data_IF_686310196846
#
_entry.id   IF_686310196846
#
_cell.length_a   1.000
_cell.length_b   1.000
_cell.length_c   1.000
_cell.angle_alpha   90.00
_cell.angle_beta   90.00
_cell.angle_gamma   90.00
#
_symmetry.space_group_name_H-M   'P 1'
#
loop_
_entity.id
_entity.type
_entity.pdbx_description
1 polymer ?
#
# COMPACT_ATOMS: atom_id res chain seq x y z
N UNK A 1 -7.93 4.30 -12.18
CA UNK A 1 -7.32 3.48 -10.81
C UNK A 1 -7.37 3.20 -9.95
N UNK A 2 -7.08 2.33 -8.55
CA UNK A 2 -7.00 2.43 -7.39
C UNK A 2 -5.81 2.08 -7.02
N UNK A 3 -4.97 2.52 -6.21
CA UNK A 3 -3.55 2.76 -5.27
C UNK A 3 -3.69 1.93 -4.36
N UNK A 4 -3.43 1.02 -3.89
CA UNK A 4 -2.95 0.72 -1.96
C UNK A 4 -1.83 0.66 -1.72
N UNK A 5 -1.72 1.60 -1.02
CA UNK A 5 -0.38 1.83 -0.22
C UNK A 5 -0.17 1.47 0.86
N UNK A 6 0.67 1.93 2.08
CA UNK A 6 1.51 1.65 3.60
C UNK A 6 2.37 0.79 3.67
N UNK A 7 2.68 1.02 4.82
CA UNK A 7 3.85 -0.01 5.28
C UNK A 7 3.86 -1.59 5.00
N UNK A 8 4.55 -2.35 3.92
CA UNK A 8 4.45 -4.12 4.18
C UNK A 8 4.00 -4.11 5.58
N UNK A 9 2.72 -5.27 5.64
CA UNK A 9 2.33 -5.87 6.61
C UNK A 9 1.26 -4.99 7.25
N UNK A 10 0.82 -3.73 6.88
CA UNK A 10 0.01 -3.15 7.08
C UNK A 10 -1.65 -3.55 7.13
N UNK A 11 -1.66 -4.60 5.87
CA UNK A 11 -2.79 -4.61 5.50
C UNK A 11 -3.45 -4.50 4.22
N UNK A 12 -2.72 -4.42 3.18
CA UNK A 12 -2.69 -3.27 1.75
C UNK A 12 -2.93 -4.92 1.09
N UNK A 13 -2.68 -6.05 1.13
CA UNK A 13 -3.07 -7.51 0.33
C UNK A 13 -4.92 -7.60 0.88
N UNK A 14 -4.95 -7.23 1.84
CA UNK A 14 -6.08 -7.73 2.78
C UNK A 14 -7.60 -6.52 1.94
N UNK A 15 -7.23 -5.16 1.87
CA UNK A 15 -7.58 -4.52 1.18
C UNK A 15 -8.00 -4.65 -0.42
N UNK A 16 -6.66 -5.02 -0.99
CA UNK A 16 -7.22 -5.33 -2.08
C UNK A 16 -7.45 -6.71 -2.48
N UNK A 17 -7.60 -8.23 -1.47
CA UNK A 17 -8.62 -9.06 -1.59
C UNK A 17 -10.48 -8.42 -1.87
N UNK A 18 -9.98 -7.82 -0.59
CA UNK A 18 -11.55 -7.36 -0.35
C UNK A 18 -12.15 -6.55 -1.92
N UNK A 19 -11.73 -5.74 -2.28
CA UNK A 19 -11.84 -5.11 -3.65
C UNK A 19 -11.97 -5.48 -4.89
N UNK A 20 -10.72 -6.07 -5.19
CA UNK A 20 -10.66 -7.54 -6.26
C UNK A 20 -11.84 -8.33 -6.27
N UNK A 21 -12.87 -8.75 -5.02
CA UNK A 21 -13.74 -9.63 -4.35
C UNK A 21 -15.36 -8.85 -5.42
N UNK A 22 -15.04 -7.60 -5.81
CA UNK A 22 -16.10 -6.93 -6.06
C UNK A 22 -16.11 -7.17 -7.64
N UNK A 23 -17.24 -7.20 -8.34
CA UNK A 23 -17.33 -7.48 -9.84
C UNK A 23 -16.92 -6.96 -10.71
N UNK A 24 -16.92 -5.54 -10.35
CA UNK A 24 -16.53 -4.30 -11.32
C UNK A 24 -15.10 -4.08 -10.67
N UNK A 25 -14.23 -4.67 -10.10
CA UNK A 25 -12.75 -4.25 -9.32
C UNK A 25 -11.51 -5.53 -10.11
N UNK A 26 -10.83 -5.25 -10.89
CA UNK A 26 -9.66 -5.81 -11.34
C UNK A 26 -8.36 -5.99 -10.15
N UNK A 27 -8.07 -6.91 -9.76
CA UNK A 27 -6.60 -6.73 -8.78
C UNK A 27 -5.39 -7.11 -9.25
N UNK A 28 -4.61 -6.77 -9.61
CA UNK A 28 -3.62 -6.65 -10.73
C UNK A 28 -2.42 -6.81 -9.46
N UNK A 29 -2.64 -6.92 -8.17
CA UNK A 29 -1.32 -6.81 -7.56
C UNK A 29 -0.26 -6.11 -7.41
N UNK A 30 1.12 -6.40 -7.20
CA UNK A 30 2.49 -5.84 -6.69
C UNK A 30 3.01 -5.09 -8.56
N UNK A 31 2.75 -3.72 -8.87
CA UNK A 31 2.98 -3.37 -10.09
C UNK A 31 4.52 -2.25 -10.00
N UNK A 32 5.55 -2.55 -10.09
CA UNK A 32 6.76 -1.84 -10.63
C UNK A 32 6.84 -0.76 -11.30
N UNK A 33 6.02 -1.08 -12.71
CA UNK A 33 5.58 -0.88 -13.96
C UNK A 33 5.66 1.30 -14.12
N UNK A 34 4.80 1.80 -12.61
CA UNK A 34 4.92 3.34 -13.06
C UNK A 34 6.33 3.50 -12.37
N UNK A 35 7.14 2.86 -11.86
CA UNK A 35 8.65 3.11 -11.58
C UNK A 35 9.53 3.07 -12.70
N UNK A 36 9.46 2.22 -13.31
CA UNK A 36 9.92 2.33 -14.91
C UNK A 36 9.46 3.60 -15.80
N UNK A 37 8.50 3.39 -16.17
CA UNK A 37 7.78 4.40 -17.22
C UNK A 37 8.04 5.73 -16.76
N UNK A 38 8.36 6.06 -15.15
CA UNK A 38 8.80 7.34 -14.74
C UNK A 38 10.32 7.33 -14.40
N UNK A 39 11.30 5.96 -14.94
CA UNK A 39 12.70 6.14 -14.80
C UNK A 39 12.73 6.35 -13.43
N UNK A 40 12.25 6.51 -12.00
CA UNK A 40 12.66 6.28 -10.94
C UNK A 40 13.58 5.25 -10.84
N UNK A 41 14.05 4.28 -11.76
CA UNK A 41 14.18 3.49 -11.42
C UNK A 41 15.75 3.34 -11.33
N UNK A 42 16.08 4.54 -12.11
CA UNK A 42 17.52 5.21 -11.95
C UNK A 42 18.04 6.10 -11.27
N UNK A 43 17.41 6.43 -10.12
CA UNK A 43 17.49 7.68 -9.54
C UNK A 43 17.67 7.18 -8.10
N UNK A 44 17.49 5.78 -7.90
CA UNK A 44 17.22 4.90 -6.48
C UNK A 44 18.83 4.93 -5.33
N UNK A 45 19.48 5.46 -6.35
CA UNK A 45 21.11 5.82 -5.95
C UNK A 45 21.38 7.34 -5.53
N UNK A 46 21.27 8.10 -5.13
CA UNK A 46 21.65 8.98 -4.82
C UNK A 46 22.37 10.44 -5.75
N UNK A 47 21.95 9.98 -6.71
CA UNK A 47 22.70 10.88 -7.97
C UNK A 47 21.79 12.44 -7.92
N UNK A 48 22.33 13.56 -7.15
CA UNK A 48 21.84 14.82 -7.54
C UNK A 48 21.14 15.16 -8.99
N UNK A 49 22.35 14.87 -9.86
CA UNK A 49 22.04 15.32 -11.25
C UNK A 49 21.21 14.46 -12.02
N UNK A 50 20.40 12.87 -11.59
CA UNK A 50 19.48 12.42 -11.76
C UNK A 50 18.08 12.76 -11.30
N UNK A 51 17.96 13.50 -9.87
CA UNK A 51 16.82 13.42 -9.10
C UNK A 51 16.50 15.36 -9.84
N UNK A 52 17.56 16.09 -10.61
CA UNK A 52 17.60 17.35 -11.07
C UNK A 52 16.52 17.10 -12.64
N UNK A 53 17.73 16.56 -13.34
CA UNK A 53 16.85 15.50 -14.71
C UNK A 53 15.32 15.44 -13.97
N UNK A 54 15.33 14.66 -13.41
CA UNK A 54 13.87 13.96 -13.18
C UNK A 54 13.03 14.97 -12.50
N UNK A 55 13.06 15.71 -11.56
CA UNK A 55 12.36 17.17 -11.54
C UNK A 55 12.30 17.57 -12.58
N UNK A 56 13.07 18.35 -13.36
CA UNK A 56 12.92 18.81 -14.64
C UNK A 56 11.44 18.13 -15.54
N UNK A 57 12.06 16.90 -15.90
CA UNK A 57 10.67 16.18 -16.62
C UNK A 57 9.41 16.18 -15.98
N UNK A 58 9.23 16.04 -14.55
CA UNK A 58 7.77 16.34 -13.97
C UNK A 58 7.34 18.03 -14.21
N UNK A 59 7.85 19.10 -15.00
CA UNK A 59 7.02 19.93 -15.57
C UNK A 59 7.04 19.87 -17.40
N UNK A 60 7.35 19.04 -17.60
CA UNK A 60 7.10 18.94 -18.90
C UNK A 60 5.64 17.83 -18.86
N UNK A 61 4.92 18.64 -19.50
CA UNK A 61 3.28 17.92 -20.06
C UNK A 61 3.31 16.94 -20.69
N UNK A 62 4.39 16.76 -22.25
CA UNK A 62 4.18 16.03 -22.77
C UNK A 62 5.17 14.98 -22.35
N UNK A 63 5.98 14.76 -21.32
CA UNK A 63 6.45 13.52 -20.35
C UNK A 63 5.81 13.05 -19.66
N UNK A 64 4.96 13.90 -18.80
CA UNK A 64 3.80 13.31 -18.22
C UNK A 64 2.84 12.51 -18.57
N UNK A 65 2.31 13.10 -19.96
CA UNK A 65 1.58 12.35 -20.82
C UNK A 65 1.93 10.87 -21.24
N UNK A 66 2.77 11.02 -21.24
CA UNK A 66 3.34 9.79 -22.05
C UNK A 66 3.81 8.72 -21.06
N UNK A 67 3.87 9.15 -19.85
CA UNK A 67 3.91 7.84 -18.41
C UNK A 67 2.88 7.54 -18.14
N UNK A 68 1.48 8.53 -18.33
CA UNK A 68 0.63 8.63 -18.16
C UNK A 68 -0.16 7.26 -19.21
N UNK A 69 0.22 7.56 -20.30
CA UNK A 69 -0.36 6.52 -21.51
C UNK A 69 -0.16 5.27 -21.31
N UNK A 70 1.31 4.91 -21.16
CA UNK A 70 2.42 3.82 -21.44
C UNK A 70 1.54 3.02 -19.84
N UNK A 71 1.12 3.86 -18.63
CA UNK A 71 1.11 2.69 -16.99
C UNK A 71 -0.63 2.48 -17.71
N UNK A 72 -1.23 3.62 -18.22
CA UNK A 72 -3.13 2.82 -18.20
C UNK A 72 -2.91 1.79 -19.21
N UNK A 73 -2.13 2.10 -20.86
CA UNK A 73 -1.97 0.75 -21.30
C UNK A 73 -1.53 -0.47 -20.75
N UNK A 74 -0.53 -0.62 -19.77
CA UNK A 74 -0.11 -1.29 -18.94
C UNK A 74 -1.69 -2.15 -17.82
N UNK A 75 -2.13 -1.40 -17.18
CA UNK A 75 -3.09 -1.41 -16.69
C UNK A 75 -4.08 -1.94 -17.30
N UNK A 76 -4.61 -1.82 -18.49
CA UNK A 76 -5.37 -2.24 -19.57
C UNK A 76 -5.85 -3.93 -19.60
N UNK A 77 -4.53 -4.41 -19.39
CA UNK A 77 -3.92 -5.59 -19.30
C UNK A 77 -4.34 -6.62 -18.62
N UNK A 78 -4.74 -5.80 -17.32
CA UNK A 78 -5.76 -6.22 -16.37
C UNK A 78 -6.96 -6.48 -16.35
N UNK A 79 -7.46 -5.55 -16.68
CA UNK A 79 -8.80 -5.19 -16.91
C UNK A 79 -9.87 -6.27 -17.28
N UNK A 80 -11.09 -6.56 -16.71
CA UNK A 80 -11.60 -8.15 -17.28
C UNK A 80 -12.38 -7.40 -17.73
N UNK A 81 -13.52 -8.50 -18.67
CA UNK A 81 -14.98 -8.29 -19.68
C UNK A 81 -15.68 -7.45 -18.33
N UNK A 82 -16.47 -6.62 -18.51
CA UNK A 82 -17.13 -5.87 -17.72
C UNK A 82 -16.75 -5.17 -16.09
N UNK A 83 -15.25 -5.48 -15.99
CA UNK A 83 -14.31 -4.61 -14.83
C UNK A 83 -14.56 -3.31 -15.23
N UNK A 84 -14.37 -2.19 -14.53
CA UNK A 84 -14.30 -1.12 -14.21
C UNK A 84 -13.15 -0.08 -14.54
N UNK A 85 -12.38 -0.96 -12.90
CA UNK A 85 -11.26 -0.44 -12.28
C UNK A 85 -10.29 -1.15 -12.22
N UNK A 86 -8.99 -1.03 -12.00
CA UNK A 86 -8.26 -1.93 -11.39
C UNK A 86 -7.35 -1.59 -10.29
N UNK A 87 -7.02 -2.28 -9.10
CA UNK A 87 -6.12 -1.82 -8.75
C UNK A 87 -4.62 -2.36 -8.78
N UNK A 88 -3.77 -1.28 -8.21
CA UNK A 88 -2.39 -1.24 -7.91
C UNK A 88 -1.73 -1.30 -6.63
N UNK A 89 -1.57 -2.39 -6.21
CA UNK A 89 -1.37 -2.75 -4.97
C UNK A 89 0.70 -3.09 -4.71
N UNK A 90 0.63 -1.40 -4.82
CA UNK A 90 2.19 -1.89 -3.78
C UNK A 90 2.68 -1.34 -2.63
N UNK A 91 2.95 -1.66 -1.38
CA UNK A 91 3.03 -1.16 -0.07
C UNK A 91 3.82 0.53 -0.55
N UNK A 92 5.06 0.39 -1.47
CA UNK A 92 5.71 1.14 -1.04
C UNK A 92 5.22 2.80 -2.03
N UNK A 93 4.32 2.31 -2.68
CA UNK A 93 3.01 3.33 -3.74
C UNK A 93 3.01 4.70 -2.87
N UNK A 94 3.26 5.08 -1.24
CA UNK A 94 3.36 5.88 -0.53
C UNK A 94 4.23 7.05 -1.07
N UNK A 95 5.36 6.41 -1.64
CA UNK A 95 6.49 7.48 -2.06
C UNK A 95 6.21 7.96 -3.56
N UNK A 96 5.31 7.57 -4.19
CA UNK A 96 4.99 7.63 -5.61
C UNK A 96 3.54 8.70 -5.41
N UNK A 97 3.02 8.77 -4.26
CA UNK A 97 1.68 9.90 -4.74
C UNK A 97 1.36 11.16 -5.08
N UNK A 98 2.69 11.80 -4.81
CA UNK A 98 2.56 13.03 -5.95
C UNK A 98 2.30 12.83 -7.14
N UNK A 99 3.61 12.09 -7.60
CA UNK A 99 3.70 11.30 -9.01
C UNK A 99 2.43 10.99 -9.58
N UNK A 100 1.55 9.96 -8.94
CA UNK A 100 0.38 9.53 -9.06
C UNK A 100 -0.64 10.57 -9.53
N UNK A 101 -0.77 11.42 -8.41
CA UNK A 101 -1.79 12.61 -8.11
C UNK A 101 -1.21 13.39 -9.87
N UNK A 102 -0.21 13.28 -10.17
CA UNK A 102 0.32 14.70 -11.45
C UNK A 102 -0.68 13.62 -12.91
N UNK A 103 0.22 12.52 -12.84
CA UNK A 103 -0.23 11.83 -14.02
C UNK A 103 -1.85 10.95 -14.17
N UNK A 104 -2.68 10.99 -13.41
CA UNK A 104 -3.58 10.47 -12.79
C UNK A 104 -4.32 11.17 -11.84
N UNK A 105 -5.35 12.46 -11.77
CA UNK A 105 -5.84 13.03 -10.94
C UNK A 105 -6.74 12.75 -10.33
N UNK A 106 -7.29 11.73 -10.75
CA UNK A 106 -8.60 10.89 -11.05
C UNK A 106 -8.57 9.71 -9.97
N UNK A 107 -7.07 9.17 -9.94
CA UNK A 107 -6.72 8.09 -9.13
C UNK A 107 -7.20 8.45 -7.76
N UNK A 108 -8.10 6.91 -7.14
CA UNK A 108 -8.35 6.61 -5.77
C UNK A 108 -6.90 6.49 -5.32
N UNK A 109 -6.75 6.72 -3.90
CA UNK A 109 -5.57 6.69 -3.29
C UNK A 109 -5.99 5.94 -1.58
N UNK A 110 -5.60 4.74 -1.83
CA UNK A 110 -5.87 4.21 0.01
C UNK A 110 -5.20 3.51 -0.01
N UNK A 111 -4.96 3.95 1.83
CA UNK A 111 -3.51 4.22 2.35
C UNK A 111 -4.07 3.08 3.81
N UNK A 112 -3.14 2.01 3.69
CA UNK A 112 -3.38 1.42 4.98
C UNK A 112 -2.67 1.89 5.74
N UNK A 113 -3.28 1.89 7.10
CA UNK A 113 -2.34 2.06 8.48
C UNK A 113 -2.69 1.10 8.78
N UNK A 114 -1.92 0.83 9.99
CA UNK A 114 -1.64 -0.51 10.92
C UNK A 114 -0.99 0.26 12.52
N UNK A 115 -1.85 -0.26 13.51
CA UNK A 115 -0.59 0.37 14.51
C UNK A 115 0.96 -0.02 14.46
N UNK A 116 1.07 0.83 15.41
CA UNK A 116 2.94 1.11 14.78
C UNK A 116 3.33 0.05 14.86
N UNK A 117 3.57 -0.65 16.06
CA UNK A 117 4.30 -1.76 17.04
C UNK A 117 4.00 -2.54 16.31
N UNK A 118 2.62 -2.99 16.20
CA UNK A 118 1.83 -4.31 15.72
C UNK A 118 2.45 -4.29 13.68
N UNK A 119 2.82 -3.27 13.53
CA UNK A 119 3.32 -3.42 11.98
C UNK A 119 4.67 -3.65 12.03
N UNK A 120 5.28 -3.26 12.53
CA UNK A 120 6.83 -3.33 12.89
C UNK A 120 7.14 -4.29 13.68
N UNK A 121 6.55 -5.14 14.53
CA UNK A 121 6.95 -6.58 14.49
C UNK A 121 6.67 -7.48 13.68
N UNK A 122 5.30 -7.33 13.45
CA UNK A 122 5.07 -8.32 12.07
C UNK A 122 6.18 -8.11 10.94
N UNK A 123 6.92 -6.99 10.37
CA UNK A 123 8.10 -6.96 9.54
C UNK A 123 9.32 -7.50 10.13
N UNK A 124 9.53 -7.25 11.50
CA UNK A 124 10.99 -7.83 12.26
C UNK A 124 10.85 -8.95 12.20
N UNK A 125 9.88 -9.50 12.48
CA UNK A 125 9.58 -11.41 12.84
C UNK A 125 9.09 -12.22 11.81
N UNK A 126 9.37 -10.92 10.29
CA UNK A 126 8.95 -12.25 8.71
C UNK A 126 10.09 -12.33 8.10
N UNK A 127 10.90 -13.30 7.61
CA UNK A 127 11.75 -13.23 6.67
C UNK A 127 11.33 -13.01 5.42
N UNK A 128 12.31 -11.88 4.63
CA UNK A 128 12.19 -11.53 3.60
C UNK A 128 13.02 -12.03 2.51
N UNK A 129 12.23 -12.43 1.22
CA UNK A 129 13.41 -13.15 0.31
C UNK A 129 14.19 -11.89 -0.15
N UNK A 130 14.02 -10.45 -0.37
CA UNK A 130 14.15 -9.92 -0.96
C UNK A 130 15.17 -8.30 -0.05
N UNK A 131 16.03 -8.76 -0.77
CA UNK A 131 16.88 -7.07 0.10
C UNK A 131 16.69 -5.67 0.34
N UNK A 132 15.41 -5.29 -0.74
CA UNK A 132 14.92 -4.54 -0.11
C UNK A 132 14.42 -4.20 1.19
N UNK A 133 14.28 -5.36 2.13
CA UNK A 133 13.59 -4.76 3.47
C UNK A 133 14.48 -5.09 4.43
N UNK A 134 15.96 -5.23 4.47
CA UNK A 134 16.79 -5.46 5.27
C UNK A 134 16.92 -4.42 6.76
N UNK A 135 15.94 -3.39 6.11
CA UNK A 135 15.55 -2.63 7.18
C UNK A 135 15.10 -2.90 8.57
N UNK A 136 14.21 -3.60 8.14
CA UNK A 136 13.42 -4.94 8.68
C UNK A 136 13.88 -5.63 9.89
N UNK A 137 15.30 -5.89 9.89
CA UNK A 137 16.21 -7.18 10.22
C UNK A 137 17.04 -6.44 12.07
N UNK A 138 17.14 -4.60 11.88
CA UNK A 138 17.20 -4.41 12.66
C UNK A 138 16.26 -3.21 13.74
N UNK A 139 15.86 -3.47 14.56
CA UNK A 139 14.79 -2.68 15.52
C UNK A 139 14.80 -0.97 15.44
N UNK A 140 16.17 -0.68 15.29
CA UNK A 140 16.30 0.99 15.20
C UNK A 140 15.96 1.31 13.38
N UNK A 141 16.35 0.81 12.88
CA UNK A 141 16.13 0.70 11.62
C UNK A 141 14.76 0.92 10.98
N UNK A 142 14.16 -0.08 11.48
CA UNK A 142 12.80 -0.54 11.28
C UNK A 142 12.12 0.48 11.62
N UNK A 143 12.17 1.56 12.97
CA UNK A 143 12.01 2.50 13.97
C UNK A 143 12.00 3.63 13.32
N UNK A 144 12.99 3.92 12.74
CA UNK A 144 13.49 5.36 12.12
C UNK A 144 12.71 4.72 10.27
N UNK A 145 12.47 3.79 10.12
CA UNK A 145 12.15 3.95 8.54
C UNK A 145 10.46 3.83 8.64
N UNK A 146 9.74 3.63 9.44
CA UNK A 146 8.79 3.79 9.86
C UNK A 146 8.13 5.39 10.39
N UNK A 147 8.95 6.37 10.99
CA UNK A 147 8.99 7.42 10.89
C UNK A 147 9.27 8.18 9.66
N UNK A 148 9.91 8.40 8.94
CA UNK A 148 10.04 8.56 7.89
C UNK A 148 8.45 8.19 6.87
N UNK A 149 8.37 7.16 6.77
CA UNK A 149 7.29 7.05 6.17
C UNK A 149 5.86 7.86 6.83
N UNK A 150 5.75 7.45 8.18
CA UNK A 150 4.63 8.99 9.11
C UNK A 150 5.05 10.05 8.69
N UNK A 151 5.84 10.42 8.26
CA UNK A 151 6.50 12.37 7.92
C UNK A 151 5.87 11.80 6.94
N UNK A 152 6.24 11.50 5.87
CA UNK A 152 5.65 11.14 4.21
C UNK A 152 4.21 11.01 4.28
N UNK A 153 3.80 10.38 5.22
CA UNK A 153 1.83 10.16 4.58
C UNK A 153 1.73 11.45 5.49
N UNK A 154 1.86 11.89 6.27
CA UNK A 154 1.70 13.47 6.86
C UNK A 154 1.84 14.32 5.80
N UNK A 155 2.85 14.35 5.18
CA UNK A 155 2.88 15.44 3.85
C UNK A 155 1.84 15.07 3.25
N UNK A 156 1.47 13.91 2.81
CA UNK A 156 0.62 13.83 1.45
C UNK A 156 -0.78 13.74 2.06
N UNK A 157 -1.17 14.33 3.36
CA UNK A 157 -2.29 13.81 4.32
C UNK A 157 -2.55 15.98 3.64
N UNK A 158 -2.04 16.66 3.90
CA UNK A 158 -1.85 17.80 3.89
C UNK A 158 -1.80 18.78 2.41
N UNK A 159 -1.43 17.81 1.52
CA UNK A 159 -1.64 18.24 0.15
C UNK A 159 -3.49 17.83 -0.30
N UNK A 160 -3.26 16.73 0.19
CA UNK A 160 -4.47 15.92 -0.70
C UNK A 160 -5.63 15.13 0.29
N UNK A 161 -6.49 15.94 0.15
CA UNK A 161 -7.82 15.47 1.05
C UNK A 161 -8.68 14.34 0.55
N UNK A 162 -8.34 13.81 -0.72
CA UNK A 162 -8.96 12.43 -1.19
C UNK A 162 -7.86 11.05 -1.22
N UNK A 163 -7.53 11.32 0.23
CA UNK A 163 -6.70 9.80 0.43
C UNK A 163 -7.61 9.30 1.59
N UNK A 164 -8.31 7.70 0.95
CA UNK A 164 -8.48 7.06 1.99
C UNK A 164 -7.93 6.85 2.91
N UNK A 165 -8.54 6.48 4.36
CA UNK A 165 -7.31 6.16 5.25
C UNK A 165 -8.02 4.72 5.91
N UNK A 166 -7.81 3.22 5.11
CA UNK A 166 -7.86 2.02 5.76
C UNK A 166 -7.47 1.87 7.13
N UNK A 167 -7.73 1.72 8.30
CA UNK A 167 -7.43 1.26 9.41
C UNK A 167 -7.77 0.39 9.60
N UNK A 168 -6.51 -0.72 9.65
CA UNK A 168 -6.71 -2.19 10.19
C UNK A 168 -7.36 -3.01 10.61
N UNK A 169 -7.19 -2.04 12.60
CA UNK A 169 -7.95 -2.68 13.46
C UNK A 169 -9.38 -2.17 13.11
N UNK A 170 -9.52 -0.86 12.38
CA UNK A 170 -11.09 -0.62 12.58
C UNK A 170 -11.90 -2.30 11.72
N UNK A 171 -11.20 -2.03 10.33
CA UNK A 171 -11.45 -3.38 9.83
C UNK A 171 -11.61 -4.76 10.54
N UNK A 172 -10.61 -4.86 11.33
CA UNK A 172 -10.94 -6.44 11.83
C UNK A 172 -11.72 -6.60 12.89
N UNK A 173 -11.99 -5.46 13.54
CA UNK A 173 -13.24 -5.11 14.52
C UNK A 173 -14.76 -5.22 13.56
N UNK A 174 -14.41 -4.14 12.29
CA UNK A 174 -15.94 -4.02 11.63
C UNK A 174 -16.12 -4.30 10.50
N UNK A 175 -15.28 -5.63 9.96
CA UNK A 175 -15.36 -5.84 8.49
C UNK A 175 -16.56 -5.65 7.75
N UNK A 176 -17.69 -5.98 8.20
CA UNK A 176 -18.72 -5.49 6.77
C UNK A 176 -18.54 -4.03 7.03
N UNK A 177 -18.72 -2.99 7.99
CA UNK A 177 -18.79 -1.50 7.88
C UNK A 177 -17.83 -0.89 7.51
N UNK A 178 -16.57 -1.28 7.60
CA UNK A 178 -15.76 -0.63 6.88
C UNK A 178 -15.35 -1.03 5.29
N UNK A 179 -15.69 -2.31 4.73
CA UNK A 179 -15.63 -2.64 3.78
C UNK A 179 -16.75 -1.89 2.82
N UNK A 180 -17.76 -1.87 3.20
CA UNK A 180 -18.81 -0.89 2.71
C UNK A 180 -18.39 0.57 2.89
N UNK A 181 -17.63 1.39 3.09
CA UNK A 181 -17.19 2.61 2.82
C UNK A 181 -15.78 2.41 2.46
N UNK A 182 -15.25 1.56 2.21
CA UNK A 182 -14.16 1.03 1.65
C UNK A 182 -14.52 1.41 -0.28
N UNK A 183 -15.67 0.07 -0.32
CA UNK A 183 -16.16 0.41 -1.75
C UNK A 183 -16.98 1.50 -2.21
N UNK A 184 -17.47 2.51 -1.27
CA UNK A 184 -18.39 3.50 -1.51
C UNK A 184 -17.09 4.50 -1.97
N UNK A 185 -16.17 4.67 -1.14
CA UNK A 185 -15.38 5.37 -1.71
C UNK A 185 -14.48 5.28 -3.48
N UNK A 186 -14.71 3.83 -3.66
CA UNK A 186 -14.21 3.68 -5.13
C UNK A 186 -15.24 3.97 -5.80
N UNK A 187 -16.66 4.42 -5.34
CA UNK A 187 -17.64 5.03 -6.10
C UNK A 187 -18.84 4.11 -7.10
N UNK A 188 -18.86 3.15 -6.18
CA UNK A 188 -19.15 1.02 -6.01
C UNK A 188 -20.28 1.23 -5.50
N UNK A 189 -21.70 0.46 -6.13
CA UNK A 189 -22.58 -0.08 -5.03
C UNK A 189 -21.96 -1.57 -4.06
N UNK A 190 -22.02 -1.44 -2.90
CA UNK A 190 -21.99 -2.63 -2.05
C UNK A 190 -22.05 -4.30 -2.70
N UNK A 191 -21.32 -4.89 -2.54
CA UNK A 191 -21.62 -6.31 -3.18
C UNK A 191 -21.14 -7.03 -1.66
N UNK A 192 -22.36 -8.02 -1.19
CA UNK A 192 -21.77 -8.69 -0.10
C UNK A 192 -20.78 -9.80 -0.12
N UNK A 193 -20.30 -10.23 -1.61
CA UNK A 193 -19.49 -11.23 -1.83
C UNK A 193 -17.88 -10.88 -1.11
N UNK A 194 -18.05 -9.01 -1.07
CA UNK A 194 -16.70 -8.73 -0.52
C UNK A 194 -16.39 -9.16 0.67
N UNK A 195 -17.02 -9.50 1.81
CA UNK A 195 -17.21 -10.41 2.98
C UNK A 195 -16.11 -11.97 2.79
N UNK A 196 -16.64 -12.44 1.52
CA UNK A 196 -16.05 -13.89 1.28
C UNK A 196 -14.48 -13.38 0.59
N UNK A 197 -14.03 -12.86 0.53
CA UNK A 197 -12.44 -12.16 -0.21
C UNK A 197 -11.46 -13.66 0.27
N UNK A 198 -11.53 -14.26 1.23
CA UNK A 198 -10.88 -15.26 1.45
C UNK A 198 -11.16 -16.72 0.20
N UNK A 199 -12.30 -16.58 -0.22
CA UNK A 199 -12.87 -18.15 -1.13
C UNK A 199 -12.71 -17.49 -2.18
N UNK A 200 -11.76 -16.38 -2.65
CA UNK A 200 -11.42 -16.36 -4.29
C UNK A 200 -10.35 -16.82 -4.81
N UNK A 201 -10.44 -17.69 -5.64
CA UNK A 201 -9.31 -17.96 -6.49
C UNK A 201 -7.90 -17.04 -7.37
N UNK A 202 -8.16 -16.25 -7.04
CA UNK A 202 -7.22 -14.98 -7.73
C UNK A 202 -5.66 -15.55 -7.30
N UNK A 203 -4.64 -15.29 -7.87
CA UNK A 203 -3.71 -15.85 -7.87
C UNK A 203 -3.16 -14.17 -6.75
N UNK A 204 -2.19 -14.73 -5.57
CA UNK A 204 -1.56 -13.66 -4.69
C UNK A 204 -0.33 -13.79 -4.67
N UNK A 205 0.33 -12.97 -4.99
CA UNK A 205 2.34 -13.46 -4.69
C UNK A 205 2.52 -11.97 -3.61
N UNK A 206 2.46 -12.46 -2.27
CA UNK A 206 2.92 -11.44 -1.11
C UNK A 206 3.17 -11.87 0.12
N UNK A 207 4.20 -11.51 0.40
CA UNK A 207 4.25 -12.29 2.60
C UNK A 207 2.97 -12.38 3.08
N UNK A 208 2.13 -11.79 2.45
CA UNK A 208 0.54 -11.87 3.08
C UNK A 208 -0.19 -12.84 3.11
N UNK A 209 0.31 -14.17 1.63
CA UNK A 209 -1.26 -15.02 1.20
C UNK A 209 -1.70 -15.89 1.57
N UNK A 210 -0.71 -16.39 2.83
CA UNK A 210 -1.89 -17.30 3.90
C UNK A 210 -2.97 -16.78 5.03
N UNK A 211 -2.78 -15.67 5.14
CA UNK A 211 -3.55 -14.65 5.92
C UNK A 211 -4.45 -14.55 5.07
N UNK A 212 -4.56 -14.02 3.99
CA UNK A 212 -6.16 -13.46 3.08
C UNK A 212 -6.59 -14.47 2.70
N UNK A 213 -6.10 -16.40 2.95
CA UNK A 213 -7.00 -16.85 2.49
C UNK A 213 -7.80 -17.84 3.40
N UNK A 214 -7.71 -16.99 5.07
CA UNK A 214 -8.73 -17.27 6.23
C UNK A 214 -9.56 -15.87 6.08
N UNK A 215 -10.38 -16.42 6.99
CA UNK A 215 -11.70 -14.89 7.38
C UNK A 215 -10.85 -14.41 8.09
N UNK A 216 -11.15 -13.51 8.40
CA UNK A 216 -10.70 -12.30 8.99
C UNK A 216 -10.65 -12.80 10.61
N UNK A 217 -9.26 -12.35 10.94
CA UNK A 217 -9.06 -12.80 12.76
C UNK A 217 -8.39 -11.87 13.43
N UNK A 218 -8.42 -11.63 14.95
CA UNK A 218 -8.04 -10.69 15.94
C UNK A 218 -6.54 -11.28 16.23
N UNK A 219 -5.85 -11.79 15.76
CA UNK A 219 -4.40 -12.42 16.54
C UNK A 219 -3.37 -11.73 16.18
N UNK A 220 -3.35 -11.07 15.11
CA UNK A 220 -2.23 -9.83 14.93
C UNK A 220 -2.30 -8.66 15.76
N UNK A 221 -3.87 -8.51 16.03
CA UNK A 221 -3.75 -6.89 16.90
C UNK A 221 -3.25 -7.26 18.71
N UNK A 222 -1.90 -6.43 18.47
CA UNK A 222 -1.07 -6.51 20.05
C UNK A 222 -0.39 -7.78 20.39
N UNK A 223 -0.18 -8.70 19.05
CA UNK A 223 0.79 -9.72 18.87
C UNK A 223 2.32 -9.70 19.65
N UNK A 224 2.92 -8.25 19.37
CA UNK A 224 3.81 -7.90 20.05
C UNK A 224 3.89 -7.65 21.28
N UNK A 225 2.72 -7.96 21.96
CA UNK A 225 2.80 -7.91 23.70
C UNK A 225 3.57 -9.06 24.57
N UNK A 226 3.55 -10.16 23.86
CA UNK A 226 4.55 -11.38 24.34
C UNK A 226 5.76 -11.30 24.15
N UNK A 227 5.81 -10.36 23.29
CA UNK A 227 7.24 -9.60 22.98
C UNK A 227 7.88 -9.04 23.21
N UNK A 228 7.28 -8.17 24.12
CA UNK A 228 7.31 -6.71 24.44
C UNK A 228 8.96 -6.39 25.22
N UNK A 229 9.57 -7.42 26.10
CA UNK A 229 10.78 -7.57 27.02
C UNK A 229 12.08 -7.39 25.35
N UNK A 230 11.44 -8.13 24.27
CA UNK A 230 12.57 -8.41 23.40
C UNK A 230 12.89 -6.81 22.44
N UNK A 231 11.50 -6.32 22.18
CA UNK A 231 11.10 -4.90 21.61
C UNK A 231 11.56 -3.76 21.92
N UNK A 232 12.41 -3.74 23.04
CA UNK A 232 12.61 -2.60 23.86
C UNK A 232 13.52 -1.12 22.80
N UNK A 233 13.77 -1.89 22.30
CA UNK A 233 14.81 -1.13 20.97
C UNK A 233 13.57 -0.19 20.04
N UNK A 234 12.96 -0.90 19.53
CA UNK A 234 12.15 -0.67 18.48
C UNK A 234 10.93 0.23 19.19
N UNK A 235 10.26 -0.15 19.76
CA UNK A 235 9.36 0.81 21.04
C UNK A 235 9.62 2.34 21.34
N UNK A 236 11.20 2.42 22.21
CA UNK A 236 11.64 3.38 22.06
C UNK A 236 11.86 4.69 21.01
N UNK A 237 12.39 3.73 19.99
CA UNK A 237 12.55 4.31 18.92
C UNK A 237 11.01 4.85 17.90
N UNK A 238 10.34 4.26 18.19
CA UNK A 238 8.98 4.51 17.56
C UNK A 238 8.48 6.04 18.86
N UNK A 239 9.34 6.22 19.76
CA UNK A 239 8.49 7.46 20.60
C UNK A 239 7.54 6.71 21.48
N UNK A 240 7.29 5.24 21.66
CA UNK A 240 6.58 4.94 23.25
C UNK A 240 7.19 5.08 24.46
N UNK A 241 7.02 5.74 25.12
CA UNK A 241 7.32 5.51 26.53
C UNK A 241 6.92 4.57 27.67
N UNK A 242 7.71 3.72 27.86
CA UNK A 242 7.51 2.80 29.34
C UNK A 242 6.24 3.82 30.25
#
# INVERSE_FOLDING_TARGET
PIFICGMPRSGTTLCEQILSTHTKISGAGELSELIKFSGLENIIQTDEEKLLKFSKNLEDDNYLQNVRDQYLEYLNKFVKSGELQVTDKLPHNFILIGLIKLILPEAKIIYCKRDPIDNCFSLYSHKFVDISHQYSYNQKMLGEYYKLHKNLMNFWFNVYDDIFVLDNEKLVNNQEMISKELINFCGLKWEKDCLNFHKTKRQVRTASIEQVRQPINKKSIGAWKSYEPYLSKLISTLGYQK
#
